data_IF_898980960625
#
_entry.id   IF_898980960625
#
_cell.length_a   1.000
_cell.length_b   1.000
_cell.length_c   1.000
_cell.angle_alpha   90.00
_cell.angle_beta   90.00
_cell.angle_gamma   90.00
#
_symmetry.space_group_name_H-M   'P 1'
#
loop_
_entity.id
_entity.type
_entity.pdbx_description
1 polymer ?
#
# COMPACT_ATOMS: atom_id res chain seq x y z
N UNK A 1 -15.25 4.97 12.29
CA UNK A 1 -14.07 3.84 12.60
C UNK A 1 -15.47 1.95 12.54
N UNK A 2 -15.86 2.27 13.69
CA UNK A 2 -16.23 0.94 13.38
C UNK A 2 -17.73 0.33 12.00
N UNK A 3 -18.17 1.13 11.64
CA UNK A 3 -18.73 1.14 10.30
C UNK A 3 -18.56 0.73 9.15
N UNK A 4 -17.12 1.80 9.16
CA UNK A 4 -16.27 1.37 8.19
C UNK A 4 -15.65 -0.10 8.08
N UNK A 5 -15.03 -0.32 9.34
CA UNK A 5 -14.42 -1.34 9.42
C UNK A 5 -15.47 -2.81 9.20
N UNK A 6 -16.71 -2.15 9.41
CA UNK A 6 -17.50 -3.79 8.66
C UNK A 6 -17.82 -4.10 7.54
N UNK A 7 -17.50 -2.69 6.49
CA UNK A 7 -17.88 -2.42 5.24
C UNK A 7 -16.39 -3.43 4.69
N UNK A 8 -15.05 -2.73 5.22
CA UNK A 8 -14.13 -3.19 5.32
C UNK A 8 -13.90 -4.34 4.97
N UNK A 9 -14.27 -5.02 6.18
CA UNK A 9 -14.11 -6.61 6.41
C UNK A 9 -14.77 -7.40 5.27
N UNK A 10 -16.28 -7.09 4.73
CA UNK A 10 -16.88 -7.65 3.72
C UNK A 10 -15.59 -7.45 2.48
N UNK A 11 -15.81 -6.07 2.21
CA UNK A 11 -14.75 -5.70 0.82
C UNK A 11 -13.16 -6.65 1.12
N UNK A 12 -12.51 -6.76 2.22
CA UNK A 12 -11.40 -7.65 2.34
C UNK A 12 -11.63 -9.00 1.99
N UNK A 13 -12.87 -10.09 2.48
CA UNK A 13 -13.29 -11.03 2.30
C UNK A 13 -13.54 -11.26 0.92
N UNK A 14 -13.92 -10.56 -0.07
CA UNK A 14 -13.73 -10.07 -1.54
C UNK A 14 -12.31 -10.57 -2.09
N UNK A 15 -11.36 -9.48 -1.73
CA UNK A 15 -10.13 -9.47 -1.81
C UNK A 15 -9.43 -10.63 -1.92
N UNK A 16 -9.81 -11.02 -0.70
CA UNK A 16 -9.02 -12.70 -0.23
C UNK A 16 -9.57 -13.65 -1.26
N UNK A 17 -10.61 -14.01 -1.89
CA UNK A 17 -11.10 -14.91 -2.65
C UNK A 17 -11.05 -14.24 -4.30
N UNK A 18 -10.97 -13.10 -4.34
CA UNK A 18 -10.38 -12.61 -5.66
C UNK A 18 -8.38 -12.80 -5.71
N UNK A 19 -7.78 -13.07 -5.29
CA UNK A 19 -6.56 -13.34 -4.74
C UNK A 19 -6.05 -15.07 -4.65
N UNK A 20 -7.42 -15.41 -4.29
CA UNK A 20 -6.69 -16.98 -4.25
C UNK A 20 -7.29 -17.47 -5.33
N UNK A 21 -7.93 -16.62 -6.59
CA UNK A 21 -8.23 -17.23 -8.01
C UNK A 21 -7.02 -16.56 -8.89
N UNK A 22 -7.23 -15.71 -8.78
CA UNK A 22 -5.97 -14.83 -9.66
C UNK A 22 -4.79 -14.65 -8.86
N UNK A 23 -4.40 -16.08 -9.02
CA UNK A 23 -2.75 -16.04 -8.70
C UNK A 23 -1.57 -15.51 -9.38
N UNK A 24 -0.28 -15.16 -8.88
CA UNK A 24 0.35 -14.18 -9.39
C UNK A 24 1.11 -14.92 -11.19
N UNK A 25 1.15 -16.42 -10.32
CA UNK A 25 1.24 -17.51 -12.11
C UNK A 25 0.31 -17.40 -12.53
N UNK A 26 0.04 -16.92 -14.09
CA UNK A 26 -0.81 -17.00 -15.40
C UNK A 26 -1.41 -15.59 -15.04
N UNK A 27 -2.00 -15.13 -14.05
CA UNK A 27 -2.54 -13.80 -13.84
C UNK A 27 -1.99 -12.58 -13.42
N UNK A 28 -0.57 -12.55 -13.61
CA UNK A 28 0.05 -11.25 -13.19
C UNK A 28 -0.34 -9.84 -13.27
N UNK A 29 -1.10 -9.51 -14.12
CA UNK A 29 -1.90 -8.38 -14.21
C UNK A 29 -3.53 -7.85 -13.23
N UNK A 30 -4.13 -9.13 -12.95
CA UNK A 30 -5.41 -9.29 -12.24
C UNK A 30 -4.47 -9.62 -10.86
N UNK A 31 -3.64 -9.93 -10.61
CA UNK A 31 -3.05 -10.42 -8.97
C UNK A 31 -3.06 -8.80 -8.68
N UNK A 32 -1.88 -8.38 -9.70
CA UNK A 32 -1.46 -7.26 -9.06
C UNK A 32 -2.91 -5.43 -8.90
N UNK A 33 -3.69 -5.64 -9.68
CA UNK A 33 -4.80 -5.19 -9.35
C UNK A 33 -5.63 -4.94 -8.38
N UNK A 34 -5.79 -6.43 -7.79
CA UNK A 34 -6.32 -7.07 -6.52
C UNK A 34 -5.77 -6.78 -5.12
N UNK A 35 -4.17 -6.75 -5.19
CA UNK A 35 -3.61 -6.12 -4.29
C UNK A 35 -3.55 -4.88 -4.61
N UNK A 36 -3.38 -4.38 -5.21
CA UNK A 36 -3.70 -2.62 -5.48
C UNK A 36 -5.04 -1.92 -4.50
N UNK A 37 -5.92 -2.91 -4.93
CA UNK A 37 -7.52 -2.49 -4.51
C UNK A 37 -7.42 -2.80 -2.72
N UNK A 38 -7.03 -3.92 -2.56
CA UNK A 38 -6.80 -4.73 -1.10
C UNK A 38 -5.94 -3.55 -0.43
N UNK A 39 -4.60 -2.89 -0.67
CA UNK A 39 -4.12 -1.84 0.11
C UNK A 39 -4.99 -0.41 -0.05
N UNK A 40 -5.40 -0.26 -0.67
CA UNK A 40 -6.56 1.42 -1.33
C UNK A 40 -7.25 1.09 -0.15
N UNK A 41 -8.24 -0.44 0.18
CA UNK A 41 -9.05 -0.33 1.19
C UNK A 41 -8.71 -0.13 2.28
N UNK A 42 -7.72 -0.80 3.01
CA UNK A 42 -6.67 -0.18 3.77
C UNK A 42 -6.94 0.97 4.31
N UNK A 43 -5.80 1.74 3.15
CA UNK A 43 -5.77 2.90 3.17
C UNK A 43 -7.03 3.91 3.37
N UNK A 44 -8.32 3.58 3.06
CA UNK A 44 -9.54 4.48 3.43
C UNK A 44 -9.89 3.89 5.01
N UNK A 45 -9.95 2.86 5.52
CA UNK A 45 -9.89 2.40 6.76
C UNK A 45 -9.16 3.44 7.68
N UNK A 46 -7.75 3.16 7.43
CA UNK A 46 -6.70 4.17 7.52
C UNK A 46 -7.09 5.11 8.26
N UNK A 47 -7.58 5.88 7.41
CA UNK A 47 -8.04 7.29 7.53
C UNK A 47 -9.31 7.57 8.66
N UNK A 48 -9.80 6.61 9.34
CA UNK A 48 -11.21 6.76 9.63
C UNK A 48 -10.64 6.16 11.37
N UNK A 49 -9.46 5.45 11.39
CA UNK A 49 -8.97 4.91 12.96
C UNK A 49 -8.12 5.79 13.26
N UNK A 50 -8.41 6.08 14.92
CA UNK A 50 -8.22 6.83 15.66
C UNK A 50 -6.80 6.77 16.52
N UNK A 51 -6.62 5.60 16.63
CA UNK A 51 -5.26 4.50 17.14
C UNK A 51 -4.24 4.86 16.42
N UNK A 52 -2.99 5.57 16.69
CA UNK A 52 -2.16 6.22 15.85
C UNK A 52 -0.86 4.66 15.59
N UNK A 53 -1.25 3.59 16.65
CA UNK A 53 -0.43 2.13 16.83
C UNK A 53 -0.95 1.58 15.41
N UNK A 54 -2.14 1.36 15.72
CA UNK A 54 -3.02 0.70 14.32
C UNK A 54 -3.22 1.30 12.96
N UNK A 55 -3.07 2.18 12.60
CA UNK A 55 -2.65 3.47 11.67
C UNK A 55 -0.90 2.64 11.17
N UNK A 56 -0.16 2.44 12.01
CA UNK A 56 1.42 2.13 12.20
C UNK A 56 1.24 0.73 11.11
N UNK A 57 0.55 -0.05 12.25
CA UNK A 57 0.66 -1.63 11.54
C UNK A 57 -0.73 -1.73 10.47
N UNK A 58 -1.63 -0.89 10.30
CA UNK A 58 -1.93 -1.30 9.11
C UNK A 58 -1.17 -0.78 7.86
N UNK A 59 -0.39 0.68 7.89
CA UNK A 59 0.39 0.92 6.63
C UNK A 59 1.50 -0.19 6.50
N UNK A 60 2.00 -0.76 7.52
CA UNK A 60 3.40 -1.99 7.49
C UNK A 60 2.26 -2.89 6.68
N UNK A 61 1.56 -3.55 6.95
CA UNK A 61 0.01 -4.39 6.45
C UNK A 61 -0.21 -4.46 4.94
N UNK A 62 -0.33 -2.82 4.31
CA UNK A 62 -0.12 -2.18 2.76
C UNK A 62 1.37 -2.88 2.31
N UNK A 63 2.04 -2.22 3.04
CA UNK A 63 3.79 -2.44 2.34
C UNK A 63 3.96 -4.19 1.99
N UNK A 64 3.91 -5.22 2.81
CA UNK A 64 4.35 -6.22 3.39
C UNK A 64 2.90 -7.07 2.36
N UNK A 65 1.92 -6.44 1.71
CA UNK A 65 1.13 -7.09 0.51
C UNK A 65 1.34 -6.69 -1.13
N UNK A 66 2.03 -5.42 -1.39
CA UNK A 66 2.95 -5.30 -2.11
C UNK A 66 4.27 -5.53 -2.57
N UNK A 67 4.64 -5.11 -1.79
CA UNK A 67 6.61 -5.67 -1.98
C UNK A 67 7.07 -7.16 -2.00
N UNK A 68 6.33 -8.07 -1.69
CA UNK A 68 6.87 -9.29 -2.26
C UNK A 68 6.59 -9.63 -3.53
N UNK A 69 5.41 -9.72 -4.29
CA UNK A 69 5.32 -9.54 -5.34
C UNK A 69 5.87 -9.21 -6.75
N UNK A 70 6.54 -7.85 -6.07
CA UNK A 70 7.56 -7.05 -6.90
C UNK A 70 8.24 -7.77 -7.14
N UNK A 71 9.10 -8.25 -5.82
CA UNK A 71 10.55 -8.53 -5.80
C UNK A 71 10.51 -10.15 -6.88
N UNK A 72 9.03 -10.37 -6.89
CA UNK A 72 8.84 -12.04 -7.91
C UNK A 72 8.72 -11.05 -9.72
N UNK A 73 8.16 -9.65 -9.84
CA UNK A 73 8.12 -9.65 -11.03
C UNK A 73 9.49 -9.14 -12.09
N UNK A 74 8.92 -9.33 -13.59
CA UNK A 74 10.17 -8.72 -14.34
C UNK A 74 9.52 -7.41 -14.51
N UNK A 75 10.58 -6.51 -14.21
CA UNK A 75 10.51 -5.19 -14.69
C UNK A 75 10.33 -5.14 -16.19
N UNK A 76 11.18 -5.90 -16.90
CA UNK A 76 10.71 -5.32 -18.67
C UNK A 76 9.24 -5.99 -19.42
N UNK A 77 8.80 -6.79 -18.49
CA UNK A 77 7.52 -7.13 -19.00
C UNK A 77 6.54 -6.38 -18.66
N UNK A 78 6.48 -5.87 -17.23
CA UNK A 78 5.63 -5.11 -16.31
C UNK A 78 5.72 -4.36 -16.19
N UNK A 79 6.86 -3.40 -16.54
CA UNK A 79 7.50 -2.21 -16.73
C UNK A 79 6.70 -1.05 -15.53
N UNK A 80 5.07 -0.83 -16.01
CA UNK A 80 3.90 -0.14 -15.73
C UNK A 80 3.21 -0.23 -14.34
N UNK A 81 3.02 -1.77 -14.66
CA UNK A 81 2.96 -2.40 -13.01
C UNK A 81 3.81 -2.22 -11.53
N UNK A 82 5.23 -2.33 -11.84
CA UNK A 82 6.21 -2.44 -11.29
C UNK A 82 6.74 -0.88 -11.28
N UNK A 83 6.78 0.03 -11.67
CA UNK A 83 6.78 1.41 -11.50
C UNK A 83 5.79 1.95 -10.85
N UNK A 84 4.29 1.72 -10.57
CA UNK A 84 3.29 2.10 -10.19
C UNK A 84 3.54 0.97 -8.31
N UNK A 85 3.59 -0.23 -8.21
CA UNK A 85 3.72 -0.60 -7.15
C UNK A 85 4.79 0.14 -6.54
N UNK A 86 6.05 -0.03 -7.16
CA UNK A 86 6.70 1.29 -6.34
C UNK A 86 6.74 2.48 -6.11
N UNK A 87 6.45 2.97 -6.52
CA UNK A 87 5.51 4.41 -6.08
C UNK A 87 5.11 4.27 -4.91
N UNK A 88 3.49 3.40 -5.06
CA UNK A 88 2.73 3.00 -4.02
C UNK A 88 3.56 3.09 -2.63
N UNK A 89 4.10 1.82 -3.25
CA UNK A 89 5.02 1.32 -1.60
C UNK A 89 5.71 2.86 -1.01
N UNK A 90 6.47 3.60 -1.61
CA UNK A 90 7.37 4.18 -1.44
C UNK A 90 6.50 5.67 -0.70
N UNK A 91 5.29 6.07 -1.17
CA UNK A 91 4.18 6.86 -0.81
C UNK A 91 3.75 6.44 0.55
N UNK A 92 3.31 4.73 0.37
CA UNK A 92 2.88 4.44 1.95
C UNK A 92 4.04 4.71 3.09
N UNK A 93 5.45 4.06 2.59
CA UNK A 93 6.58 4.57 3.40
C UNK A 93 6.70 5.84 3.67
N UNK A 94 6.57 7.08 3.35
CA UNK A 94 6.52 8.36 3.43
C UNK A 94 5.51 8.81 4.61
N UNK A 95 4.56 8.06 4.11
CA UNK A 95 2.76 8.79 5.63
C UNK A 95 3.17 8.07 6.46
N UNK A 96 3.99 7.01 6.57
CA UNK A 96 4.30 5.97 7.97
C UNK A 96 4.96 6.81 8.50
N UNK A 97 6.44 7.25 8.20
CA UNK A 97 7.64 7.93 8.64
C UNK A 97 7.01 9.53 8.89
N UNK A 98 5.99 9.90 8.48
CA UNK A 98 5.11 10.90 9.19
C UNK A 98 4.79 11.19 9.81
N UNK A 99 3.58 9.89 9.60
CA UNK A 99 2.71 9.38 11.05
C UNK A 99 3.59 9.29 12.33
N UNK A 100 4.67 8.26 12.53
CA UNK A 100 5.66 8.36 13.18
C UNK A 100 6.51 9.70 13.72
N UNK A 101 6.82 10.61 13.13
CA UNK A 101 7.23 11.78 13.44
C UNK A 101 6.15 12.85 14.15
N UNK A 102 4.78 12.53 13.96
CA UNK A 102 3.99 13.58 14.79
C UNK A 102 3.56 12.63 15.65
N UNK A 103 3.73 11.10 16.11
CA UNK A 103 3.25 10.48 17.40
C UNK A 103 4.86 10.38 18.38
N UNK A 104 5.38 11.14 17.64
CA UNK A 104 7.16 11.47 18.69
C UNK A 104 7.35 13.24 18.66
N UNK A 105 6.75 13.64 18.60
CA UNK A 105 6.75 15.18 18.54
C UNK A 105 7.92 15.76 17.62
N UNK A 106 8.48 14.98 16.72
CA UNK A 106 9.82 15.61 16.17
C UNK A 106 9.12 15.87 14.65
N UNK A 107 9.66 16.68 13.98
CA UNK A 107 9.75 17.10 12.77
C UNK A 107 10.08 16.45 11.61
N UNK A 108 9.24 15.80 10.74
CA UNK A 108 9.71 14.87 9.38
C UNK A 108 10.76 15.18 8.73
N UNK A 109 11.50 14.57 8.14
CA UNK A 109 12.67 15.08 7.64
C UNK A 109 11.87 15.21 6.32
N UNK A 110 12.73 16.61 5.78
CA UNK A 110 12.38 17.40 4.63
C UNK A 110 12.00 16.67 3.16
N UNK A 111 10.67 16.52 2.90
CA UNK A 111 11.07 15.59 1.17
C UNK A 111 12.16 16.24 0.64
N UNK A 112 12.99 15.10 -0.10
CA UNK A 112 13.67 15.51 -1.01
C UNK A 112 13.13 15.69 -2.28
N UNK A 113 12.91 17.30 -2.71
CA UNK A 113 12.27 17.61 -3.74
C UNK A 113 12.78 16.91 -4.68
N UNK A 114 12.16 16.29 -6.03
CA UNK A 114 12.69 15.83 -6.86
C UNK A 114 13.62 16.48 -7.84
N UNK A 115 14.95 16.49 -7.85
CA UNK A 115 15.84 17.78 -8.23
C UNK A 115 15.34 17.70 -9.48
N UNK A 116 14.52 19.30 -10.00
CA UNK A 116 14.45 20.01 -11.18
C UNK A 116 15.62 20.11 -11.84
N UNK A 117 16.85 19.90 -11.55
CA UNK A 117 17.84 19.68 -12.50
C UNK A 117 18.18 18.64 -13.42
N UNK A 118 17.66 17.92 -13.83
CA UNK A 118 17.99 17.39 -15.23
C UNK A 118 17.09 17.42 -16.29
N UNK A 119 17.48 18.61 -17.24
CA UNK A 119 17.57 17.99 -18.63
C UNK A 119 18.15 19.90 -19.26
#
# INVERSE_FOLDING_TARGET
YAQAREVYLLAAAHAQRAKAFFVLDGFVTDHFIVLQRESALLGTLLALDPDANRRIAMQKRRIALLEPPLAQLNEKAYTQIFRQALFDVASIRSEMLEAKAQMHGSEPAPRLEAGVDAY
#
